data_IF_811124464300
#
_entry.id   IF_811124464300
#
_cell.length_a   1.000
_cell.length_b   1.000
_cell.length_c   1.000
_cell.angle_alpha   90.00
_cell.angle_beta   90.00
_cell.angle_gamma   90.00
#
_symmetry.space_group_name_H-M   'P 1'
#
loop_
_entity.id
_entity.type
_entity.pdbx_description
1 polymer ?
#
# COMPACT_ATOMS: atom_id res chain seq x y z
N UNK A 1 46.02 -15.77 -17.49
CA UNK A 1 44.23 -15.54 -17.06
C UNK A 1 44.47 -15.76 -16.08
N UNK A 2 44.04 -14.95 -15.45
CA UNK A 2 43.06 -15.63 -13.75
C UNK A 2 41.65 -15.89 -14.13
N UNK A 3 41.23 -16.46 -13.69
CA UNK A 3 39.21 -16.81 -13.59
C UNK A 3 39.72 -16.67 -12.37
N UNK A 4 38.71 -15.69 -12.05
CA UNK A 4 37.17 -15.80 -10.79
C UNK A 4 37.93 -16.11 -9.16
N UNK A 5 37.07 -15.86 -8.40
CA UNK A 5 36.12 -15.07 -7.85
C UNK A 5 36.50 -14.20 -6.56
N UNK A 6 35.63 -12.87 -6.51
CA UNK A 6 34.99 -12.30 -5.06
C UNK A 6 33.59 -11.94 -5.65
N UNK A 7 33.02 -12.44 -5.55
CA UNK A 7 31.45 -12.28 -5.73
C UNK A 7 31.47 -11.03 -4.18
N UNK A 8 30.93 -10.28 -4.55
CA UNK A 8 30.36 -8.89 -3.16
C UNK A 8 29.08 -9.36 -2.88
N UNK A 9 28.42 -10.35 -2.80
CA UNK A 9 27.33 -10.96 -2.14
C UNK A 9 27.28 -10.04 -1.14
N UNK A 10 28.16 -9.71 -0.55
CA UNK A 10 27.95 -8.96 1.01
C UNK A 10 27.32 -7.39 0.93
N UNK A 11 27.19 -7.08 -0.43
CA UNK A 11 26.03 -5.29 -0.25
C UNK A 11 24.94 -5.77 -0.91
N UNK A 12 24.46 -6.51 -1.06
CA UNK A 12 23.02 -6.94 -1.67
C UNK A 12 22.47 -7.66 -0.12
N UNK A 13 23.03 -8.46 0.59
CA UNK A 13 22.24 -9.60 1.35
C UNK A 13 21.90 -8.35 2.63
N UNK A 14 22.58 -7.19 3.09
CA UNK A 14 22.43 -6.63 4.11
C UNK A 14 20.70 -5.79 4.13
N UNK A 15 20.40 -4.91 3.03
CA UNK A 15 18.86 -4.55 2.64
C UNK A 15 18.03 -5.73 2.71
N UNK A 16 18.34 -6.97 2.17
CA UNK A 16 17.48 -8.15 1.93
C UNK A 16 17.50 -8.80 3.22
N UNK A 17 18.42 -8.90 4.25
CA UNK A 17 18.10 -9.11 5.48
C UNK A 17 17.50 -8.71 6.48
N UNK A 18 17.66 -6.87 6.31
CA UNK A 18 16.51 -5.77 7.32
C UNK A 18 15.74 -6.03 6.98
N UNK A 19 15.08 -6.31 5.44
CA UNK A 19 13.83 -6.39 5.11
C UNK A 19 12.71 -7.25 5.56
N UNK A 20 13.89 -8.90 5.70
CA UNK A 20 13.26 -10.12 6.39
C UNK A 20 13.19 -9.58 7.79
N UNK A 21 13.70 -9.02 8.41
CA UNK A 21 14.01 -8.94 9.43
C UNK A 21 12.76 -7.90 9.91
N UNK A 22 12.42 -6.72 9.30
CA UNK A 22 11.14 -6.20 9.58
C UNK A 22 9.82 -7.08 9.72
N UNK A 23 9.85 -7.59 7.82
CA UNK A 23 8.35 -8.65 7.75
C UNK A 23 8.43 -9.73 9.04
N UNK A 24 9.59 -10.21 9.79
CA UNK A 24 9.10 -11.23 10.74
C UNK A 24 8.44 -10.47 12.23
N UNK A 25 9.53 -9.59 12.30
CA UNK A 25 9.18 -8.43 13.30
C UNK A 25 7.79 -7.70 13.09
N UNK A 26 7.13 -7.73 12.32
CA UNK A 26 5.48 -7.63 11.76
C UNK A 26 4.66 -8.39 11.87
N UNK A 27 4.98 -9.77 11.41
CA UNK A 27 4.32 -11.21 12.11
C UNK A 27 4.40 -11.35 13.36
N UNK A 28 5.39 -11.24 14.22
CA UNK A 28 6.04 -11.44 15.59
C UNK A 28 4.11 -10.59 16.19
N UNK A 29 4.73 -8.99 15.96
CA UNK A 29 3.60 -7.94 16.87
C UNK A 29 2.13 -8.34 16.44
N UNK A 30 1.87 -8.78 15.06
CA UNK A 30 0.40 -8.79 14.93
C UNK A 30 -0.11 -9.98 15.10
N UNK A 31 1.17 -10.78 15.92
CA UNK A 31 0.37 -12.07 16.61
C UNK A 31 0.59 -11.57 18.36
N UNK A 32 0.79 -10.88 18.24
CA UNK A 32 1.02 -10.34 19.83
C UNK A 32 -1.00 -9.91 20.00
N UNK A 33 -1.72 -10.88 20.55
CA UNK A 33 -3.25 -10.39 21.16
C UNK A 33 -2.96 -9.21 21.79
N UNK A 34 -3.92 -8.42 21.71
CA UNK A 34 -3.97 -6.98 22.16
C UNK A 34 -4.16 -7.50 24.03
N UNK A 35 -3.37 -6.43 24.57
CA UNK A 35 -3.01 -6.95 26.13
C UNK A 35 -4.06 -6.20 26.69
N UNK A 36 -5.53 -7.11 27.47
CA UNK A 36 -6.46 -6.31 28.03
C UNK A 36 -5.73 -5.84 28.90
N UNK A 37 -6.28 -4.06 29.05
CA UNK A 37 -5.89 -3.10 29.87
C UNK A 37 -6.88 -3.76 31.13
N UNK A 38 -6.32 -4.44 32.08
CA UNK A 38 -6.67 -4.59 33.50
C UNK A 38 -7.47 -2.91 33.86
N UNK A 39 -8.91 -3.27 34.38
CA UNK A 39 -9.13 -1.85 34.64
C UNK A 39 -8.83 -1.64 36.18
N UNK A 40 -8.53 -0.77 36.50
CA UNK A 40 -8.46 0.31 37.24
C UNK A 40 -8.46 1.62 37.73
N UNK A 41 -9.51 1.58 38.94
CA UNK A 41 -9.89 2.95 39.61
C UNK A 41 -10.47 3.99 39.26
N UNK A 42 -11.99 4.20 39.68
CA UNK A 42 -12.88 5.45 39.77
C UNK A 42 -12.18 6.39 40.64
N UNK A 43 -11.98 7.79 39.70
CA UNK A 43 -12.26 8.94 40.35
C UNK A 43 -13.03 10.08 39.40
N UNK A 44 -13.96 10.32 40.29
CA UNK A 44 -14.77 11.39 40.15
C UNK A 44 -14.39 12.96 39.10
N UNK A 45 -14.48 13.08 38.13
CA UNK A 45 -14.22 14.51 37.39
C UNK A 45 -15.27 14.96 36.86
N UNK A 46 -15.59 16.18 36.60
CA UNK A 46 -16.80 17.06 35.88
C UNK A 46 -17.30 16.77 34.89
N UNK A 47 -18.51 17.33 34.77
CA UNK A 47 -19.41 16.25 32.89
C UNK A 47 -18.56 16.77 32.00
N UNK A 48 -18.28 15.34 31.12
CA UNK A 48 -17.72 15.47 29.92
C UNK A 48 -18.06 16.66 28.77
N UNK A 49 -16.61 17.70 28.48
CA UNK A 49 -16.46 17.86 27.07
C UNK A 49 -16.76 17.14 26.32
N UNK A 50 -17.72 17.38 25.19
CA UNK A 50 -18.24 16.52 24.13
C UNK A 50 -16.72 16.45 23.05
N UNK A 51 -15.77 16.01 23.93
CA UNK A 51 -14.90 15.96 22.34
C UNK A 51 -15.08 14.38 21.62
N UNK A 52 -15.43 14.49 20.40
CA UNK A 52 -15.82 13.73 19.67
C UNK A 52 -14.48 13.41 19.07
N UNK A 53 -13.96 11.79 19.44
CA UNK A 53 -12.75 11.20 19.31
C UNK A 53 -12.78 10.83 17.85
N UNK A 54 -12.53 10.83 16.30
CA UNK A 54 -12.80 9.85 15.71
C UNK A 54 -11.69 8.77 15.52
N UNK A 55 -12.11 8.04 16.17
CA UNK A 55 -10.99 6.76 16.16
C UNK A 55 -11.32 5.84 14.79
N UNK A 56 -10.18 5.73 13.77
CA UNK A 56 -10.74 5.03 12.81
C UNK A 56 -10.56 3.53 13.27
N UNK A 57 -11.20 3.06 12.99
CA UNK A 57 -11.38 1.71 13.33
C UNK A 57 -10.03 0.42 13.48
N UNK A 58 -9.56 -0.17 14.25
CA UNK A 58 -8.45 -0.81 14.33
C UNK A 58 -7.79 -1.62 13.59
N UNK A 59 -8.70 -2.40 13.22
CA UNK A 59 -8.54 -3.02 11.47
C UNK A 59 -7.70 -1.89 10.43
N UNK A 60 -8.42 -1.28 10.40
CA UNK A 60 -8.03 0.09 9.12
C UNK A 60 -6.54 0.84 9.66
N UNK A 61 -6.47 0.87 10.85
CA UNK A 61 -5.29 2.07 11.66
C UNK A 61 -4.24 0.75 11.32
N UNK A 62 -4.77 -0.47 11.62
CA UNK A 62 -3.40 -1.66 11.20
C UNK A 62 -3.03 -1.98 10.04
N UNK A 63 -3.58 -1.54 8.83
CA UNK A 63 -3.03 -2.01 7.75
C UNK A 63 -2.85 -0.49 7.45
N UNK A 64 -3.03 0.69 7.37
CA UNK A 64 -2.35 1.99 6.99
C UNK A 64 -0.85 1.52 7.57
N UNK A 65 -0.74 0.75 8.68
CA UNK A 65 1.08 0.73 8.77
C UNK A 65 1.84 -0.35 8.20
N UNK A 66 0.46 -1.16 7.55
CA UNK A 66 1.22 -2.53 6.71
C UNK A 66 1.08 -1.61 4.99
N UNK A 67 0.59 -0.30 4.94
CA UNK A 67 0.45 0.39 3.25
C UNK A 67 2.08 1.44 3.95
N UNK A 68 2.40 1.90 5.21
CA UNK A 68 3.58 2.31 5.19
C UNK A 68 5.02 1.29 5.11
N UNK A 69 4.64 0.15 5.62
CA UNK A 69 5.87 -0.94 4.98
C UNK A 69 5.95 -1.11 3.91
N UNK A 70 4.65 -1.42 2.88
CA UNK A 70 4.51 -1.54 1.67
C UNK A 70 5.47 -0.36 0.84
N UNK A 71 5.50 0.86 1.13
CA UNK A 71 6.02 1.83 0.63
C UNK A 71 7.80 1.98 0.64
N UNK A 72 7.42 1.78 1.69
CA UNK A 72 9.70 1.94 2.91
C UNK A 72 9.55 0.51 1.50
N UNK A 73 9.68 -0.46 1.72
CA UNK A 73 9.66 -1.76 0.59
C UNK A 73 10.21 -1.19 -0.65
N UNK A 74 9.40 -0.54 -1.45
CA UNK A 74 9.17 -0.02 -2.44
C UNK A 74 10.16 1.02 -2.76
N UNK A 75 10.48 1.91 -2.12
CA UNK A 75 11.37 3.19 -2.15
C UNK A 75 13.02 1.90 -1.80
N UNK A 76 12.79 1.14 -1.00
CA UNK A 76 14.38 0.39 -1.40
C UNK A 76 14.58 -0.22 -2.45
N UNK A 77 13.61 -1.05 -2.86
CA UNK A 77 13.64 -1.28 -4.31
C UNK A 77 13.98 -0.36 -5.39
N UNK A 78 13.59 0.64 -5.32
CA UNK A 78 13.63 2.04 -6.25
C UNK A 78 15.50 2.10 -6.29
N UNK A 79 15.73 2.61 -4.75
CA UNK A 79 17.29 2.57 -4.67
C UNK A 79 17.97 1.77 -4.96
N UNK A 80 17.89 0.35 -4.99
CA UNK A 80 18.49 -0.96 -5.05
C UNK A 80 18.50 -0.80 -6.71
N UNK A 81 17.66 -0.60 -7.61
CA UNK A 81 17.81 -0.84 -9.06
C UNK A 81 18.55 0.63 -9.28
N UNK A 82 18.48 1.78 -8.90
CA UNK A 82 18.93 2.95 -9.47
C UNK A 82 20.53 2.39 -8.73
N UNK A 83 21.07 2.20 -7.70
CA UNK A 83 22.27 1.73 -7.19
C UNK A 83 22.89 0.70 -8.35
N UNK A 84 22.35 -0.41 -8.81
CA UNK A 84 22.65 -0.85 -9.47
C UNK A 84 23.31 -0.35 -10.94
N UNK A 85 22.31 0.27 -11.09
CA UNK A 85 22.61 1.02 -12.76
C UNK A 85 23.37 2.30 -12.61
N UNK A 86 23.51 2.75 -11.83
CA UNK A 86 24.50 3.66 -11.24
C UNK A 86 25.76 2.87 -11.13
N UNK A 87 26.24 2.14 -10.47
CA UNK A 87 27.18 0.73 -11.06
C UNK A 87 27.92 0.34 -11.99
N UNK A 88 26.44 0.22 -12.46
CA UNK A 88 26.90 -0.80 -13.91
C UNK A 88 27.82 0.60 -15.18
N UNK A 89 26.75 1.74 -15.08
CA UNK A 89 27.27 2.62 -15.74
C UNK A 89 28.31 3.26 -15.80
N UNK A 90 28.35 3.50 -14.18
CA UNK A 90 30.16 3.30 -13.89
C UNK A 90 31.05 2.75 -13.81
N UNK A 91 31.16 1.24 -14.77
CA UNK A 91 31.57 0.02 -14.68
C UNK A 91 32.75 -0.46 -12.82
N UNK A 92 31.93 0.17 -12.80
CA UNK A 92 32.33 -0.80 -10.62
C UNK A 92 31.93 -2.17 -10.78
N UNK A 93 30.71 -2.92 -11.68
CA UNK A 93 30.75 -3.57 -11.60
C UNK A 93 30.87 -4.69 -13.15
N UNK A 94 30.84 -5.86 -13.25
CA UNK A 94 30.77 -7.08 -14.42
C UNK A 94 29.47 -7.01 -14.86
N UNK A 95 29.46 -7.51 -16.38
CA UNK A 95 27.84 -7.81 -16.55
C UNK A 95 27.46 -8.90 -15.67
N UNK A 96 27.76 -10.12 -15.82
CA UNK A 96 27.74 -11.00 -14.84
C UNK A 96 26.87 -10.52 -13.66
N UNK A 97 27.76 -9.72 -13.16
CA UNK A 97 27.40 -9.37 -11.51
C UNK A 97 26.04 -8.28 -11.65
N UNK A 98 26.03 -7.92 -13.03
CA UNK A 98 25.14 -6.66 -12.97
C UNK A 98 23.60 -7.51 -13.20
N UNK A 99 23.58 -8.76 -13.80
CA UNK A 99 22.49 -9.73 -13.96
C UNK A 99 22.03 -10.55 -12.88
N UNK A 100 23.30 -10.73 -12.01
CA UNK A 100 22.90 -11.73 -10.74
C UNK A 100 22.24 -10.36 -9.72
N UNK A 101 22.65 -9.41 -9.64
CA UNK A 101 21.97 -8.38 -8.79
C UNK A 101 20.61 -7.68 -9.25
N UNK A 102 20.41 -7.45 -10.37
CA UNK A 102 18.81 -7.29 -10.70
C UNK A 102 17.91 -8.20 -10.86
N UNK A 103 18.68 -9.74 -11.26
CA UNK A 103 17.56 -10.90 -10.76
C UNK A 103 17.26 -11.40 -9.42
N UNK A 104 18.21 -10.83 -8.67
CA UNK A 104 17.89 -10.57 -7.19
C UNK A 104 17.00 -9.71 -6.73
N UNK A 105 16.91 -8.38 -6.59
CA UNK A 105 15.68 -7.47 -6.90
C UNK A 105 14.51 -7.90 -7.40
N UNK A 106 14.51 -8.80 -8.71
CA UNK A 106 13.51 -9.02 -9.21
C UNK A 106 12.88 -10.06 -8.32
N UNK A 107 14.19 -11.36 -7.62
CA UNK A 107 13.27 -12.31 -6.93
C UNK A 107 12.60 -11.46 -5.16
N UNK A 108 13.28 -10.41 -5.05
CA UNK A 108 12.72 -10.01 -3.69
C UNK A 108 11.42 -8.90 -3.87
N UNK A 109 11.29 -8.87 -5.19
CA UNK A 109 10.21 -7.82 -5.55
C UNK A 109 8.77 -8.61 -5.80
N UNK A 110 9.01 -10.08 -6.13
CA UNK A 110 8.00 -11.17 -6.47
C UNK A 110 7.41 -11.42 -5.30
N UNK A 111 8.62 -12.03 -4.00
CA UNK A 111 8.46 -12.20 -2.64
C UNK A 111 7.46 -11.13 -1.68
N UNK A 112 7.98 -9.76 -2.63
CA UNK A 112 6.79 -8.89 -1.56
C UNK A 112 5.46 -8.73 -2.14
N UNK A 113 5.50 -8.59 -4.06
CA UNK A 113 4.24 -9.21 -4.51
C UNK A 113 3.60 -9.95 -4.55
N UNK A 114 3.83 -11.29 -4.15
CA UNK A 114 2.99 -12.55 -3.26
C UNK A 114 2.55 -12.30 -2.00
N UNK A 115 3.31 -10.94 -1.34
CA UNK A 115 2.96 -11.11 0.21
C UNK A 115 2.05 -9.83 0.41
N UNK A 116 2.04 -8.83 -0.43
CA UNK A 116 0.71 -7.57 -1.11
C UNK A 116 -0.39 -8.33 -1.25
N UNK A 117 -0.52 -9.60 -2.38
CA UNK A 117 -1.71 -10.28 -3.03
C UNK A 117 -2.32 -11.33 -1.88
N UNK A 118 -1.30 -11.88 -0.76
CA UNK A 118 -1.64 -12.39 -0.03
C UNK A 118 -2.62 -11.72 1.67
N UNK A 119 -2.46 -10.35 1.61
CA UNK A 119 -2.45 -9.88 2.49
C UNK A 119 -3.84 -10.27 3.25
N UNK A 120 -4.55 -11.02 4.62
CA UNK A 120 -5.70 -11.41 4.82
C UNK A 120 -5.89 -10.46 5.90
N UNK A 121 -5.74 -9.69 5.90
CA UNK A 121 -6.01 -8.69 6.92
C UNK A 121 -7.02 -7.14 6.59
N UNK A 122 -7.00 -7.07 5.18
CA UNK A 122 -7.69 -6.12 4.55
C UNK A 122 -9.36 -5.98 4.82
N UNK A 123 -9.06 -4.22 5.30
CA UNK A 123 -10.45 -3.73 6.18
C UNK A 123 -11.37 -4.13 4.17
N UNK A 124 -13.02 -4.59 4.68
CA UNK A 124 -13.44 -5.34 3.63
C UNK A 124 -13.82 -3.80 2.98
N UNK A 125 -13.89 -2.64 3.70
CA UNK A 125 -13.85 -1.26 3.06
C UNK A 125 -12.69 -0.56 1.96
N UNK A 126 -11.64 -0.98 1.98
CA UNK A 126 -10.43 -1.24 0.90
C UNK A 126 -10.11 -2.20 0.43
N UNK A 127 -10.98 -3.42 0.01
CA UNK A 127 -10.47 -4.72 -0.36
C UNK A 127 -10.60 -4.34 -2.57
N UNK A 128 -11.47 -3.30 -2.24
CA UNK A 128 -11.70 -2.68 -3.75
C UNK A 128 -10.10 -1.99 -4.51
N UNK A 129 -9.90 -1.34 -3.72
CA UNK A 129 -8.53 0.00 -4.07
C UNK A 129 -7.33 -0.97 -3.61
N UNK A 130 -7.08 -2.47 -2.98
CA UNK A 130 -6.53 -3.27 -2.63
C UNK A 130 -6.23 -3.61 -3.54
N UNK A 131 -7.30 -4.65 -4.61
CA UNK A 131 -7.26 -4.98 -5.27
C UNK A 131 -6.24 -4.32 -6.56
N UNK A 132 -6.85 -3.37 -6.82
CA UNK A 132 -6.21 -2.14 -7.82
C UNK A 132 -4.57 -2.10 -7.49
N UNK A 133 -4.41 -1.84 -6.26
CA UNK A 133 -2.51 -1.57 -5.77
C UNK A 133 -2.44 -2.95 -6.28
N UNK A 134 -2.93 -4.37 -5.94
CA UNK A 134 -2.17 -5.72 -6.32
C UNK A 134 -2.03 -6.01 -8.00
N UNK A 135 -2.94 -4.99 -9.05
CA UNK A 135 -2.51 -4.99 -10.01
C UNK A 135 -1.82 -4.04 -10.38
N UNK A 136 -1.47 -2.83 -9.83
CA UNK A 136 -0.33 -2.16 -10.25
C UNK A 136 1.13 -3.16 -9.39
N UNK A 137 1.11 -3.54 -8.15
CA UNK A 137 2.18 -4.00 -7.54
C UNK A 137 2.64 -5.20 -8.65
N UNK A 138 1.75 -5.96 -9.32
CA UNK A 138 1.72 -7.19 -10.53
C UNK A 138 2.81 -7.11 -11.52
N UNK A 139 3.17 -5.63 -11.82
CA UNK A 139 3.51 -4.70 -12.96
C UNK A 139 5.02 -4.74 -12.56
N UNK A 140 5.65 -4.98 -11.18
CA UNK A 140 6.88 -4.36 -10.98
C UNK A 140 8.32 -5.17 -11.22
N UNK A 141 7.50 -6.84 -10.35
CA UNK A 141 9.02 -7.52 -11.33
C UNK A 141 8.88 -7.77 -12.49
N UNK A 142 8.02 -7.45 -13.61
CA UNK A 142 8.19 -7.47 -15.35
C UNK A 142 9.22 -6.15 -15.53
N UNK A 143 8.73 -4.84 -15.17
CA UNK A 143 9.37 -3.77 -14.96
C UNK A 143 11.22 -4.12 -14.92
N UNK A 144 11.53 -5.08 -14.12
CA UNK A 144 12.67 -5.20 -13.99
C UNK A 144 13.28 -6.19 -14.57
N UNK A 145 12.76 -7.47 -15.16
CA UNK A 145 12.83 -8.16 -16.29
C UNK A 145 13.21 -7.43 -17.27
N UNK A 146 12.18 -6.42 -18.01
CA UNK A 146 13.00 -5.63 -18.95
C UNK A 146 14.25 -4.86 -18.72
N UNK A 147 14.54 -4.53 -17.53
CA UNK A 147 15.97 -3.89 -17.40
C UNK A 147 16.96 -5.04 -18.06
N UNK A 148 16.52 -6.33 -17.52
CA UNK A 148 17.97 -7.25 -17.56
C UNK A 148 17.50 -7.57 -18.97
N UNK A 149 16.83 -7.58 -19.87
CA UNK A 149 16.44 -7.96 -21.24
C UNK A 149 17.37 -6.81 -22.33
N UNK A 150 17.29 -5.28 -21.67
CA UNK A 150 17.53 -4.53 -22.07
C UNK A 150 19.09 -4.29 -21.74
N UNK A 151 19.85 -4.83 -20.12
CA UNK A 151 21.28 -5.09 -20.22
C UNK A 151 21.57 -6.43 -21.25
N UNK A 152 20.85 -6.84 -21.91
CA UNK A 152 21.79 -8.24 -22.75
C UNK A 152 21.36 -7.70 -23.91
N UNK A 153 20.88 -6.84 -24.43
CA UNK A 153 20.42 -6.58 -25.44
C UNK A 153 21.81 -5.91 -26.70
N UNK A 154 21.62 -5.92 -27.83
CA UNK A 154 22.70 -5.76 -28.51
C UNK A 154 22.47 -4.51 -28.83
N UNK A 155 22.97 -3.18 -28.23
CA UNK A 155 22.58 -1.65 -28.44
C UNK A 155 23.63 -1.01 -27.20
N UNK A 156 23.70 0.11 -27.13
CA UNK A 156 24.88 0.88 -26.46
C UNK A 156 23.81 1.55 -24.91
N UNK A 157 23.09 0.36 -24.53
CA UNK A 157 22.78 0.38 -23.40
C UNK A 157 20.98 1.19 -23.19
N UNK A 158 20.94 1.75 -24.81
CA UNK A 158 19.33 2.63 -24.45
C UNK A 158 18.28 1.77 -24.06
N UNK A 159 17.90 0.69 -24.47
CA UNK A 159 17.00 -0.02 -23.73
C UNK A 159 17.12 -0.17 -22.73
N UNK A 160 17.99 -0.79 -21.89
CA UNK A 160 17.93 -0.88 -20.54
C UNK A 160 17.96 0.58 -19.57
N UNK A 161 18.01 1.80 -20.01
CA UNK A 161 18.08 3.20 -19.69
C UNK A 161 16.37 3.14 -19.51
N UNK A 162 15.74 2.82 -20.90
CA UNK A 162 14.78 2.88 -20.84
C UNK A 162 13.73 2.62 -20.07
N UNK A 163 13.90 1.09 -20.22
CA UNK A 163 13.26 0.15 -19.05
C UNK A 163 13.41 0.81 -17.42
N UNK A 164 14.52 1.25 -17.32
CA UNK A 164 14.91 1.52 -15.76
C UNK A 164 13.86 2.64 -15.34
N UNK A 165 14.25 3.85 -16.86
CA UNK A 165 12.84 4.83 -16.18
C UNK A 165 11.00 4.38 -16.43
N UNK A 166 10.98 3.43 -16.90
CA UNK A 166 10.07 2.76 -17.01
C UNK A 166 9.41 2.05 -15.48
N UNK A 167 10.51 1.60 -15.04
CA UNK A 167 10.42 1.01 -13.52
C UNK A 167 10.34 1.90 -12.67
N UNK A 168 11.10 3.12 -13.02
CA UNK A 168 10.51 4.08 -11.67
C UNK A 168 8.77 4.79 -11.65
N UNK A 169 8.75 4.71 -12.92
CA UNK A 169 7.28 5.35 -13.48
C UNK A 169 6.56 4.29 -12.53
N UNK A 170 6.53 3.48 -12.76
CA UNK A 170 5.54 2.21 -12.69
C UNK A 170 5.60 2.40 -11.26
N UNK A 171 7.06 2.55 -10.03
CA UNK A 171 6.99 3.05 -8.67
C UNK A 171 6.19 4.26 -8.12
N UNK A 172 5.69 5.11 -8.95
CA UNK A 172 5.25 6.23 -8.98
C UNK A 172 4.02 5.78 -8.63
N UNK A 173 3.62 5.00 -10.09
CA UNK A 173 2.17 4.57 -9.75
C UNK A 173 2.17 3.68 -8.98
N UNK A 174 2.41 2.83 -8.56
CA UNK A 174 2.03 1.93 -7.17
C UNK A 174 2.00 2.85 -6.22
N UNK A 175 2.83 3.85 -5.91
CA UNK A 175 2.60 5.15 -4.36
C UNK A 175 1.49 5.82 -4.62
N UNK A 176 1.47 6.44 -5.94
CA UNK A 176 -0.04 6.86 -5.96
C UNK A 176 -1.32 5.91 -5.79
N UNK A 177 -1.33 4.69 -6.35
CA UNK A 177 -2.28 3.28 -5.60
C UNK A 177 -2.41 3.22 -4.05
N UNK A 178 -1.34 3.51 -3.59
CA UNK A 178 -1.37 3.49 -2.01
C UNK A 178 -1.91 4.64 -1.59
N UNK A 179 -1.63 5.85 -1.52
CA UNK A 179 -2.50 6.90 -1.41
C UNK A 179 -3.87 7.09 -1.58
N UNK A 180 -3.91 6.41 -2.79
CA UNK A 180 -5.64 5.83 -3.36
C UNK A 180 -6.19 5.10 -1.98
N UNK A 181 -5.50 3.96 -1.71
CA UNK A 181 -6.19 3.47 -0.31
C UNK A 181 -6.17 4.23 0.74
N UNK A 182 -4.94 5.02 1.30
CA UNK A 182 -5.27 5.93 2.31
C UNK A 182 -6.61 7.04 2.49
N UNK A 183 -6.74 7.63 1.40
CA UNK A 183 -7.53 8.32 0.99
C UNK A 183 -9.11 7.64 1.33
N UNK A 184 -9.12 6.37 0.86
CA UNK A 184 -10.85 5.66 0.94
C UNK A 184 -10.50 5.48 2.72
N UNK A 185 -9.47 5.11 2.82
CA UNK A 185 -9.39 4.54 4.58
C UNK A 185 -10.01 6.26 5.55
N UNK A 186 -9.63 7.39 5.17
CA UNK A 186 -9.79 8.17 5.74
C UNK A 186 -11.54 8.80 5.88
N UNK A 187 -12.21 8.39 4.40
CA UNK A 187 -13.96 8.51 4.58
C UNK A 187 -14.19 7.93 4.78
N UNK A 188 -14.08 6.60 5.25
CA UNK A 188 -14.34 5.61 6.28
C UNK A 188 -15.03 5.72 7.23
N UNK A 189 -13.41 6.54 7.87
CA UNK A 189 -13.39 7.27 9.32
C UNK A 189 -14.80 8.07 9.62
N UNK A 190 -15.49 8.81 8.88
CA UNK A 190 -16.02 9.62 8.33
C UNK A 190 -17.73 9.17 8.77
N UNK A 191 -17.78 7.92 8.17
CA UNK A 191 -19.33 7.58 7.95
C UNK A 191 -19.97 6.76 8.91
N UNK A 192 -19.20 6.13 10.16
CA UNK A 192 -19.80 5.59 11.42
C UNK A 192 -20.31 6.55 12.32
N UNK A 193 -20.78 7.79 11.85
CA UNK A 193 -21.85 8.93 12.64
C UNK A 193 -22.93 9.36 12.19
N UNK A 194 -23.79 7.81 11.00
CA UNK A 194 -25.35 8.89 10.87
C UNK A 194 -26.18 7.42 11.45
N UNK A 195 -26.41 8.39 12.39
CA UNK A 195 -27.61 7.53 13.62
C UNK A 195 -28.46 6.59 13.05
N UNK A 196 -28.71 5.55 14.04
CA UNK A 196 -29.95 4.80 14.44
C UNK A 196 -30.40 5.10 15.96
N UNK A 197 -30.92 6.77 15.77
CA UNK A 197 -31.99 6.74 17.13
C UNK A 197 -32.99 6.07 17.20
N UNK A 198 -32.97 4.86 17.88
CA UNK A 198 -34.13 4.25 18.20
C UNK A 198 -34.39 4.71 19.48
N UNK A 199 -35.40 5.54 19.44
CA UNK A 199 -36.17 5.68 20.94
C UNK A 199 -37.27 4.94 20.87
N UNK A 200 -37.26 4.76 21.68
CA UNK A 200 -37.85 3.65 22.58
C UNK A 200 -38.60 4.71 23.25
N UNK A 201 -39.39 5.10 23.49
CA UNK A 201 -40.22 6.35 24.46
C UNK A 201 -41.95 5.95 24.22
N UNK A 202 -42.39 5.40 26.12
CA UNK A 202 -43.75 4.95 25.83
C UNK A 202 -44.87 6.01 26.13
N UNK A 203 -45.74 6.47 25.16
CA UNK A 203 -46.89 6.70 25.51
C UNK A 203 -47.57 8.13 24.52
N UNK A 204 -48.78 7.88 24.76
CA UNK A 204 -50.04 9.32 24.31
C UNK A 204 -49.73 9.70 22.59
N UNK A 205 -51.04 9.74 22.14
CA UNK A 205 -51.51 9.64 21.19
C UNK A 205 -51.43 11.45 20.75
N UNK A 206 -52.12 12.44 19.52
CA UNK A 206 -51.91 12.21 18.05
C UNK A 206 -52.15 13.71 17.31
N UNK A 207 -51.11 14.08 16.30
CA UNK A 207 -51.33 15.06 15.83
C UNK A 207 -51.18 15.11 14.27
N UNK A 208 -51.95 15.09 13.58
CA UNK A 208 -52.40 15.32 11.81
C UNK A 208 -51.28 16.68 11.65
N UNK A 209 -50.51 16.69 10.63
CA UNK A 209 -50.65 17.35 9.70
C UNK A 209 -49.98 17.33 8.17
N UNK A 210 -50.46 17.49 7.09
CA UNK A 210 -50.98 17.52 5.79
C UNK A 210 -49.68 17.98 5.15
N UNK A 211 -49.10 17.60 3.86
CA UNK A 211 -48.92 17.80 2.55
C UNK A 211 -47.70 18.44 2.13
N UNK A 212 -46.22 18.10 1.90
CA UNK A 212 -46.80 18.36 0.28
C UNK A 212 -45.90 18.31 -0.71
N UNK A 213 -46.14 16.95 -1.78
CA UNK A 213 -45.63 16.99 -2.61
C UNK A 213 -44.98 17.79 -4.03
N UNK A 214 -43.70 18.15 -4.41
CA UNK A 214 -43.72 18.98 -5.38
C UNK A 214 -42.62 18.34 -6.35
N UNK A 215 -43.11 17.11 -7.40
CA UNK A 215 -42.07 17.23 -8.52
C UNK A 215 -42.37 18.27 -9.88
N UNK A 216 -41.08 19.24 -9.91
CA UNK A 216 -41.13 20.34 -11.23
C UNK A 216 -40.82 18.91 -12.38
N UNK A 217 -41.45 19.03 -12.91
CA UNK A 217 -41.88 18.08 -14.80
C UNK A 217 -41.13 19.30 -15.58
N UNK A 218 -40.51 19.58 -16.86
CA UNK A 218 -40.34 20.62 -17.46
C UNK A 218 -39.46 19.65 -18.83
N UNK A 219 -40.12 19.04 -19.79
CA UNK A 219 -40.07 18.63 -21.73
C UNK A 219 -41.51 18.86 -22.00
N UNK A 220 -42.01 19.54 -23.25
CA UNK A 220 -41.67 19.38 -24.41
C UNK A 220 -41.30 20.08 -25.66
N UNK A 221 -41.36 19.57 -26.93
CA UNK A 221 -41.84 18.51 -27.60
C UNK A 221 -41.06 18.70 -28.93
N UNK A 222 -40.31 17.37 -29.96
CA UNK A 222 -40.88 18.02 -31.00
C UNK A 222 -42.01 17.73 -32.12
N UNK A 223 -42.22 18.25 -32.81
CA UNK A 223 -42.92 17.94 -34.19
C UNK A 223 -42.27 18.64 -35.61
N UNK A 224 -42.25 18.46 -36.84
CA UNK A 224 -42.39 18.62 -38.16
C UNK A 224 -40.85 18.96 -38.79
#
# INVERSE_FOLDING_TARGET
MPRNPDPKHGRWILPLIILAMVVLTIVFVTSLEPAEQEAGTTTTLPPPSTTTTTTLPTDVAAFMVTLDVYENQLSAFQADVAAINEDWEGSQITFDEALDSFDGVRAAITSWEDGVAGASDVPAQLAEAHVDLVLEVEKLAPAVEDIIAGLEAPDDGSLRRAAVTAFHDQVDVILAAIDTVRAQAETTGTTTGEGETSTTGPGEEPTTSLTTSTTSTTVPTTEG
#
